data_IF_672780911866
#
_entry.id   IF_672780911866
#
_cell.length_a   1.000
_cell.length_b   1.000
_cell.length_c   1.000
_cell.angle_alpha   90.00
_cell.angle_beta   90.00
_cell.angle_gamma   90.00
#
_symmetry.space_group_name_H-M   'P 1'
#
loop_
_entity.id
_entity.type
_entity.pdbx_description
1 polymer ?
#
# COMPACT_ATOMS: atom_id res chain seq x y z
N UNK A 1 7.13 0.86 -1.43
CA UNK A 1 7.59 -0.02 -1.26
C UNK A 1 8.63 -0.07 0.18
N UNK A 2 9.49 0.98 -0.24
CA UNK A 2 10.57 1.12 1.17
C UNK A 2 10.32 1.04 2.05
N UNK A 3 9.06 1.47 2.58
CA UNK A 3 8.79 1.43 3.88
C UNK A 3 8.55 0.06 4.69
N UNK A 4 8.54 -0.96 4.08
CA UNK A 4 8.52 -2.10 4.51
C UNK A 4 9.68 -2.64 4.98
N UNK A 5 10.38 -3.23 5.85
CA UNK A 5 11.74 -3.57 6.56
C UNK A 5 11.56 -5.04 7.07
N UNK A 6 11.95 -5.68 6.42
CA UNK A 6 12.13 -7.98 6.55
C UNK A 6 12.79 -7.88 7.23
N UNK A 7 13.95 -7.08 7.04
CA UNK A 7 14.90 -7.39 8.47
C UNK A 7 15.01 -7.19 9.63
N UNK A 8 14.06 -5.86 10.19
CA UNK A 8 13.76 -5.77 10.96
C UNK A 8 12.38 -5.84 11.84
N UNK A 9 11.47 -6.60 10.76
CA UNK A 9 9.83 -7.30 10.83
C UNK A 9 9.15 -5.95 11.06
N UNK A 10 9.53 -4.36 10.43
CA UNK A 10 8.67 -3.50 10.56
C UNK A 10 8.13 -2.65 9.27
N UNK A 11 7.20 -1.65 9.24
CA UNK A 11 6.46 -1.06 8.47
C UNK A 11 6.39 0.52 9.10
N UNK A 12 6.97 1.45 8.22
CA UNK A 12 6.61 2.69 8.46
C UNK A 12 5.55 2.96 7.74
N UNK A 13 4.61 3.76 8.73
CA UNK A 13 3.32 4.26 8.17
C UNK A 13 4.04 5.99 8.32
N UNK A 14 4.25 6.47 7.22
CA UNK A 14 3.99 7.79 6.93
C UNK A 14 3.12 8.26 7.31
N UNK A 15 3.42 9.80 7.20
CA UNK A 15 1.79 10.89 7.77
C UNK A 15 1.12 10.67 8.43
N UNK A 16 1.43 9.71 9.34
CA UNK A 16 -0.06 9.00 10.39
C UNK A 16 -0.31 10.28 10.85
N UNK A 17 -1.50 10.44 12.05
CA UNK A 17 -2.35 11.49 13.06
C UNK A 17 -1.22 12.45 13.45
N UNK A 18 -1.38 13.47 13.24
CA UNK A 18 -0.74 14.27 13.57
C UNK A 18 0.82 15.14 12.65
N UNK A 19 0.56 14.09 11.59
CA UNK A 19 1.62 14.08 10.11
C UNK A 19 3.35 13.61 10.94
N UNK A 20 2.98 12.43 11.93
CA UNK A 20 3.99 11.88 12.59
C UNK A 20 4.14 10.82 11.61
N UNK A 21 5.40 10.18 11.59
CA UNK A 21 5.64 8.98 11.17
C UNK A 21 5.14 8.08 11.92
N UNK A 22 5.32 6.70 12.12
CA UNK A 22 4.71 5.93 13.24
C UNK A 22 5.46 4.35 12.45
N UNK A 23 5.97 3.63 13.40
CA UNK A 23 6.28 2.18 12.76
C UNK A 23 5.42 1.60 13.92
N UNK A 24 5.31 0.34 13.17
CA UNK A 24 4.45 -0.72 13.73
C UNK A 24 4.80 -2.24 12.89
N UNK A 25 4.75 -3.14 13.81
CA UNK A 25 4.92 -4.67 13.34
C UNK A 25 4.48 -5.30 11.84
N UNK A 26 5.78 -5.62 11.33
CA UNK A 26 5.72 -6.69 10.19
C UNK A 26 5.15 -8.47 10.61
N UNK A 27 4.36 -8.98 10.88
CA UNK A 27 4.69 -10.45 11.38
C UNK A 27 4.61 -11.70 10.33
N UNK A 28 5.88 -12.01 11.03
CA UNK A 28 7.05 -13.39 10.14
C UNK A 28 6.07 -14.26 9.39
N UNK A 29 5.06 -14.24 9.68
CA UNK A 29 3.91 -15.61 9.38
C UNK A 29 3.34 -14.87 7.81
N UNK A 30 3.55 -13.45 7.62
CA UNK A 30 3.16 -13.01 6.18
C UNK A 30 4.29 -12.34 5.33
N UNK A 31 5.18 -12.45 5.76
CA UNK A 31 6.64 -12.09 5.61
C UNK A 31 6.82 -12.57 3.98
N UNK A 32 6.42 -14.37 4.06
CA UNK A 32 7.15 -15.04 2.52
C UNK A 32 5.57 -14.16 1.84
N UNK A 33 4.29 -14.19 2.05
CA UNK A 33 4.04 -14.09 0.93
C UNK A 33 3.57 -12.67 0.27
N UNK A 34 3.86 -11.85 1.46
CA UNK A 34 3.81 -10.31 1.06
C UNK A 34 5.51 -10.40 0.39
N UNK A 35 6.47 -11.11 0.53
CA UNK A 35 7.65 -10.84 -0.74
C UNK A 35 7.68 -11.51 -2.14
N UNK A 36 6.55 -12.81 -1.90
CA UNK A 36 5.75 -12.84 -3.55
C UNK A 36 4.91 -11.89 -4.07
N UNK A 37 4.38 -11.57 -3.55
CA UNK A 37 3.69 -10.29 -3.51
C UNK A 37 4.48 -9.32 -4.34
N UNK A 38 5.23 -8.77 -3.47
CA UNK A 38 6.59 -7.55 -4.47
C UNK A 38 6.77 -7.89 -5.55
N UNK A 39 6.97 -9.31 -5.45
CA UNK A 39 7.55 -9.34 -6.75
C UNK A 39 6.95 -9.42 -8.08
N UNK A 40 5.72 -10.01 -7.68
CA UNK A 40 4.69 -9.76 -9.17
C UNK A 40 4.19 -8.18 -9.04
N UNK A 41 4.16 -7.35 -8.06
CA UNK A 41 3.82 -6.02 -8.17
C UNK A 41 5.29 -5.48 -8.96
N UNK A 42 6.59 -5.82 -9.06
CA UNK A 42 7.65 -5.31 -9.42
C UNK A 42 8.03 -6.09 -10.95
N UNK A 43 7.14 -6.92 -11.39
CA UNK A 43 7.13 -7.64 -12.57
C UNK A 43 5.98 -6.43 -13.45
N UNK A 44 4.55 -6.20 -12.81
CA UNK A 44 4.12 -5.04 -13.29
C UNK A 44 4.72 -3.82 -13.67
N UNK A 45 5.20 -3.19 -12.44
CA UNK A 45 5.34 -2.04 -12.48
C UNK A 45 6.91 -1.99 -13.53
N UNK A 46 7.91 -3.15 -14.11
CA UNK A 46 8.65 -2.97 -14.99
C UNK A 46 8.08 -3.03 -16.65
N UNK A 47 7.15 -3.73 -16.25
CA UNK A 47 5.91 -3.59 -17.74
C UNK A 47 5.46 -2.36 -17.89
N UNK A 48 4.96 -1.14 -16.93
CA UNK A 48 4.36 -0.31 -17.08
C UNK A 48 5.61 1.05 -17.27
N UNK A 49 6.71 0.33 -16.75
CA UNK A 49 8.09 1.32 -17.57
C UNK A 49 8.06 1.53 -19.35
N UNK A 50 7.94 0.23 -19.15
CA UNK A 50 8.15 0.11 -20.89
C UNK A 50 7.34 0.78 -21.68
N UNK A 51 6.13 0.96 -21.10
CA UNK A 51 5.09 1.73 -21.75
C UNK A 51 5.07 2.92 -21.21
N UNK A 52 5.63 3.59 -20.54
CA UNK A 52 5.65 4.85 -20.66
C UNK A 52 4.94 5.20 -18.89
N UNK A 53 4.45 4.48 -18.77
CA UNK A 53 3.36 4.25 -17.34
C UNK A 53 3.45 4.12 -15.82
N UNK A 54 4.80 3.99 -15.85
CA UNK A 54 5.59 3.39 -14.48
C UNK A 54 5.42 4.52 -13.04
N UNK A 55 5.00 5.70 -13.14
CA UNK A 55 5.17 6.41 -12.55
C UNK A 55 3.99 6.34 -11.56
N UNK A 56 4.45 7.41 -10.06
CA UNK A 56 3.47 7.70 -9.27
C UNK A 56 3.47 9.12 -8.36
N UNK A 57 2.48 8.99 -7.46
CA UNK A 57 2.57 10.66 -7.39
C UNK A 57 3.27 10.71 -6.07
N UNK A 58 4.64 11.68 -6.24
CA UNK A 58 5.82 11.55 -4.91
C UNK A 58 4.92 12.74 -3.82
N UNK A 59 5.67 12.79 -2.48
CA UNK A 59 4.48 13.63 -1.59
C UNK A 59 5.56 15.17 -1.83
N UNK A 60 4.70 16.14 -1.49
CA UNK A 60 4.99 17.71 -1.55
C UNK A 60 5.98 17.66 -2.41
N UNK A 61 7.61 18.34 -2.18
CA UNK A 61 8.35 19.06 -3.56
C UNK A 61 8.84 18.36 -3.65
N UNK A 62 8.83 16.85 -3.37
CA UNK A 62 9.60 15.69 -4.03
C UNK A 62 9.77 15.67 -5.21
N UNK A 63 8.84 15.79 -5.75
CA UNK A 63 8.34 15.58 -7.47
C UNK A 63 9.45 16.77 -7.83
N UNK A 64 9.57 17.56 -7.93
CA UNK A 64 10.19 19.06 -8.15
C UNK A 64 12.18 18.48 -7.84
N UNK A 65 11.74 18.26 -6.54
CA UNK A 65 13.85 17.60 -6.29
C UNK A 65 14.35 16.67 -6.83
N UNK A 66 13.27 15.83 -7.36
CA UNK A 66 13.64 14.34 -7.63
C UNK A 66 12.94 13.93 -8.74
N UNK A 67 12.85 14.34 -10.05
CA UNK A 67 11.50 14.08 -11.05
C UNK A 67 12.00 12.51 -11.34
N UNK A 68 12.90 11.77 -11.33
CA UNK A 68 12.95 10.12 -11.21
C UNK A 68 12.78 9.29 -10.04
N UNK A 69 12.31 9.90 -9.45
CA UNK A 69 11.81 8.95 -8.21
C UNK A 69 10.62 8.93 -8.36
N UNK A 70 9.70 9.38 -8.92
CA UNK A 70 8.52 8.63 -9.38
C UNK A 70 8.45 7.30 -9.67
N UNK A 71 9.39 6.72 -10.96
CA UNK A 71 9.75 5.84 -11.79
C UNK A 71 10.41 4.52 -10.55
N UNK A 72 11.16 4.79 -10.14
CA UNK A 72 12.04 4.20 -8.85
C UNK A 72 10.95 3.09 -7.95
N UNK A 73 11.65 2.29 -8.04
CA UNK A 73 11.01 0.50 -7.43
C UNK A 73 10.60 1.55 -5.60
N UNK A 74 11.50 2.08 -5.09
CA UNK A 74 10.97 2.37 -3.80
C UNK A 74 9.77 3.31 -3.40
N UNK A 75 9.45 3.59 -4.27
CA UNK A 75 8.27 5.19 -4.20
C UNK A 75 6.81 4.33 -4.49
N UNK A 76 7.15 2.86 -5.53
CA UNK A 76 5.71 2.45 -5.81
C UNK A 76 4.68 1.96 -4.75
N UNK A 77 3.31 1.84 -4.82
CA UNK A 77 2.38 1.98 -4.08
C UNK A 77 3.20 -0.18 -3.78
N UNK A 78 2.95 -0.41 -2.61
CA UNK A 78 2.58 -2.15 -1.85
C UNK A 78 1.50 -2.93 -2.44
N UNK A 79 0.35 -2.17 -2.55
CA UNK A 79 -1.04 -2.34 -3.07
C UNK A 79 -0.87 -1.77 -4.36
N UNK A 80 -0.62 -1.76 -5.44
CA UNK A 80 -0.84 -0.46 -6.68
C UNK A 80 -2.43 -1.52 -6.89
N UNK A 81 -3.07 0.01 -7.79
CA UNK A 81 -4.46 -0.19 -8.00
C UNK A 81 -4.52 -0.86 -9.37
N UNK A 82 -5.37 -1.62 -9.49
CA UNK A 82 -5.55 -2.48 -10.83
C UNK A 82 -5.28 -1.71 -12.47
N UNK A 83 -6.17 -0.62 -12.23
CA UNK A 83 -5.96 0.60 -13.00
C UNK A 83 -4.97 1.29 -13.47
N UNK A 84 -4.68 2.16 -14.19
CA UNK A 84 -3.63 3.67 -14.11
C UNK A 84 -4.70 4.79 -14.09
N UNK A 85 -4.52 5.97 -13.78
CA UNK A 85 -5.01 7.16 -13.42
C UNK A 85 -4.31 8.21 -14.16
N UNK A 86 -5.52 8.99 -14.78
CA UNK A 86 -5.28 9.97 -16.20
C UNK A 86 -4.80 11.33 -14.87
N UNK A 87 -3.97 11.94 -14.48
CA UNK A 87 -4.06 13.34 -14.32
C UNK A 87 -4.77 14.57 -15.12
N UNK A 88 -5.45 14.91 -15.09
CA UNK A 88 -6.20 15.69 -16.04
C UNK A 88 -5.87 16.92 -16.42
N UNK A 89 -4.57 17.39 -15.24
CA UNK A 89 -3.64 18.61 -15.51
C UNK A 89 -2.99 18.24 -16.62
N UNK A 90 -2.41 17.40 -16.47
CA UNK A 90 -0.33 17.23 -17.20
C UNK A 90 -1.12 15.81 -18.00
N UNK A 91 -2.13 15.64 -18.18
CA UNK A 91 -2.38 14.34 -19.43
C UNK A 91 -1.03 12.35 -18.80
N UNK A 92 -0.68 13.19 -17.56
CA UNK A 92 -0.05 11.98 -17.08
C UNK A 92 -0.99 10.84 -16.40
N UNK A 93 -0.57 9.78 -17.21
CA UNK A 93 -0.70 8.30 -16.21
C UNK A 93 -0.10 8.29 -15.25
N UNK A 94 -0.76 7.62 -14.32
CA UNK A 94 0.29 7.25 -12.26
C UNK A 94 -0.73 6.18 -12.29
N UNK A 95 0.20 5.48 -11.29
CA UNK A 95 -0.54 3.80 -10.60
C UNK A 95 -1.10 4.58 -9.29
N UNK A 96 -2.26 4.54 -9.07
CA UNK A 96 -2.24 5.02 -7.33
C UNK A 96 -2.34 3.48 -6.18
N UNK A 97 -2.70 3.41 -5.48
CA UNK A 97 -2.49 2.16 -4.32
C UNK A 97 -4.59 2.16 -4.78
N UNK A 98 -4.61 0.72 -4.44
CA UNK A 98 -5.89 0.29 -4.21
C UNK A 98 -6.92 1.12 -3.56
N UNK A 99 -8.45 1.39 -3.99
CA UNK A 99 -8.99 1.98 -3.39
C UNK A 99 -9.80 1.44 -2.20
N UNK A 100 -10.10 2.20 -0.56
CA UNK A 100 -9.98 1.69 0.14
C UNK A 100 -11.19 1.10 0.13
N UNK A 101 -12.10 1.59 -0.21
CA UNK A 101 -13.40 0.79 -0.18
C UNK A 101 -13.25 -1.07 -0.66
N UNK A 102 -12.87 -1.27 -1.81
CA UNK A 102 -12.21 -2.59 -2.08
C UNK A 102 -11.94 -3.36 -1.13
N UNK A 103 -11.29 -2.73 -0.16
CA UNK A 103 -10.54 -3.29 1.10
C UNK A 103 -11.58 -3.68 2.03
N UNK A 104 -12.24 -2.66 2.30
CA UNK A 104 -13.95 -2.42 3.11
C UNK A 104 -14.92 -3.43 2.88
N UNK A 105 -14.86 -3.93 1.42
CA UNK A 105 -16.49 -5.14 0.94
C UNK A 105 -15.13 -6.20 1.30
N UNK A 106 -14.24 -6.01 1.04
CA UNK A 106 -13.43 -7.97 0.98
C UNK A 106 -13.36 -8.15 2.43
N UNK A 107 -13.40 -7.24 3.37
CA UNK A 107 -13.34 -7.82 5.01
C UNK A 107 -15.24 -7.89 5.17
N UNK A 108 -16.17 -7.15 4.75
CA UNK A 108 -17.42 -7.40 4.97
C UNK A 108 -17.74 -9.02 4.41
N UNK A 109 -16.98 -9.01 3.40
CA UNK A 109 -17.49 -10.28 2.59
C UNK A 109 -17.26 -11.46 3.46
N UNK A 110 -15.73 -11.41 4.07
CA UNK A 110 -14.90 -12.29 4.74
C UNK A 110 -15.78 -12.32 6.46
N UNK A 111 -16.10 -11.49 6.76
CA UNK A 111 -16.37 -11.65 8.25
C UNK A 111 -18.21 -12.43 7.82
N UNK A 112 -18.79 -12.23 6.83
CA UNK A 112 -20.04 -12.58 6.63
C UNK A 112 -19.95 -14.34 6.23
N UNK A 113 -19.08 -14.71 5.49
CA UNK A 113 -18.62 -15.98 5.45
C UNK A 113 -18.29 -16.80 6.61
N UNK A 114 -17.21 -15.83 7.18
CA UNK A 114 -17.50 -16.79 8.43
C UNK A 114 -17.86 -16.69 9.30
N UNK A 115 -19.66 -16.40 9.14
CA UNK A 115 -20.21 -16.43 10.00
C UNK A 115 -20.31 -15.52 11.53
N UNK A 116 -19.53 -14.38 11.49
CA UNK A 116 -19.76 -13.30 12.27
C UNK A 116 -20.36 -12.84 12.54
N UNK A 117 -21.28 -12.71 13.82
CA UNK A 117 -22.74 -11.70 13.57
C UNK A 117 -22.35 -10.57 14.24
N UNK A 118 -21.63 -10.23 14.58
CA UNK A 118 -20.85 -9.11 15.67
C UNK A 118 -20.46 -8.54 14.15
N UNK A 119 -20.67 -6.65 14.19
CA UNK A 119 -20.17 -5.92 13.27
C UNK A 119 -18.62 -5.77 13.56
N UNK A 120 -18.40 -6.97 12.33
CA UNK A 120 -16.82 -6.45 12.04
C UNK A 120 -15.97 -5.56 10.91
N UNK A 121 -15.17 -4.67 10.67
CA UNK A 121 -14.99 -4.19 9.60
C UNK A 121 -13.36 -4.05 9.84
N UNK A 122 -12.57 -3.62 9.14
CA UNK A 122 -11.62 -3.14 9.22
C UNK A 122 -10.97 -2.07 10.55
N UNK A 123 -11.80 -1.09 11.25
CA UNK A 123 -11.33 -0.85 12.32
C UNK A 123 -11.01 -1.66 13.32
N UNK A 124 -12.38 -2.42 13.25
CA UNK A 124 -12.60 -3.57 14.34
C UNK A 124 -11.46 -4.63 14.77
N UNK A 125 -10.53 -5.21 13.28
CA UNK A 125 -9.15 -5.36 13.69
C UNK A 125 -8.06 -4.96 13.91
N UNK A 126 -8.22 -3.46 13.87
CA UNK A 126 -7.28 -2.70 14.29
C UNK A 126 -7.16 -2.51 16.08
N UNK A 127 -8.65 -2.10 16.10
CA UNK A 127 -8.99 -2.41 17.63
C UNK A 127 -8.34 -3.68 18.53
N UNK A 128 -8.59 -5.06 17.86
CA UNK A 128 -8.24 -6.14 18.23
C UNK A 128 -6.60 -6.08 18.08
N UNK A 129 -6.31 -5.92 17.69
CA UNK A 129 -4.60 -5.64 17.44
C UNK A 129 -4.26 -5.28 18.66
N UNK A 130 -4.80 -3.69 18.78
CA UNK A 130 -4.35 -2.95 20.10
C UNK A 130 -4.62 -3.74 21.18
N UNK A 131 -5.92 -4.49 21.58
CA UNK A 131 -6.13 -5.07 23.10
C UNK A 131 -5.34 -6.04 23.25
N UNK A 132 -4.81 -7.29 22.25
CA UNK A 132 -4.08 -8.32 21.97
C UNK A 132 -2.18 -8.16 22.32
N UNK A 133 -1.69 -6.67 22.12
CA UNK A 133 -1.05 -6.37 22.40
C UNK A 133 -0.39 -6.08 24.14
N UNK A 134 -1.87 -5.68 24.91
CA UNK A 134 -2.15 -5.58 25.97
C UNK A 134 -1.77 -6.78 27.15
#
# INVERSE_FOLDING_TARGET
>A
VKDLDFGRGEIVVRNGKGRKDRVTVLPQRVAGELKEHLKRVRRQHKRDLSEGLGNVALPGALQVKFPSAAKEWGWQWVFPAARHHVIKATGEFRRHHRHKTYIQKQVRTAVRRAGITKRAACHALRHSFATHLL
#
